data_IF_315927076792
#
_entry.id   IF_315927076792
#
_cell.length_a   1.000
_cell.length_b   1.000
_cell.length_c   1.000
_cell.angle_alpha   90.00
_cell.angle_beta   90.00
_cell.angle_gamma   90.00
#
_symmetry.space_group_name_H-M   'P 1'
#
loop_
_entity.id
_entity.type
_entity.pdbx_description
1 polymer ?
#
# COMPACT_ATOMS: atom_id res chain seq x y z
N UNK A 1 -4.51 10.00 24.58
CA UNK A 1 -3.10 9.12 24.23
C UNK A 1 -3.45 8.54 23.03
N UNK A 2 -2.32 8.22 21.80
CA UNK A 2 -2.68 7.14 20.61
C UNK A 2 -2.55 5.95 20.39
N UNK A 3 -3.23 4.78 21.14
CA UNK A 3 -2.85 3.64 21.35
C UNK A 3 -2.27 2.97 19.99
N UNK A 4 -1.42 2.55 19.58
CA UNK A 4 -0.94 1.98 17.99
C UNK A 4 -1.09 0.07 18.99
N UNK A 5 -1.59 -0.48 17.88
CA UNK A 5 -1.73 -2.19 17.86
C UNK A 5 -1.58 -2.09 16.12
N UNK A 6 -0.55 -3.71 16.17
CA UNK A 6 -0.45 -4.43 14.99
C UNK A 6 -0.66 -5.60 14.96
N UNK A 7 -1.30 -5.74 13.76
CA UNK A 7 -1.60 -7.18 13.68
C UNK A 7 -1.23 -8.19 12.29
N UNK A 8 -0.33 -8.74 11.92
CA UNK A 8 0.25 -9.51 13.23
C UNK A 8 0.89 -9.08 13.87
N UNK A 9 1.36 -9.41 15.20
CA UNK A 9 1.94 -8.41 16.16
C UNK A 9 3.87 -8.20 15.55
N UNK A 10 4.39 -6.95 15.32
CA UNK A 10 5.31 -6.77 14.48
C UNK A 10 6.21 -6.24 16.04
N UNK A 11 6.06 -6.71 17.31
CA UNK A 11 7.00 -6.36 18.37
C UNK A 11 6.59 -4.80 18.58
N UNK A 12 6.03 -3.73 18.20
CA UNK A 12 6.11 -2.70 18.53
C UNK A 12 4.62 -1.86 18.75
N UNK A 13 4.10 -2.50 19.17
CA UNK A 13 2.87 -2.30 19.96
C UNK A 13 3.22 -1.22 21.27
N UNK A 14 2.37 0.30 21.21
CA UNK A 14 2.88 1.45 21.70
C UNK A 14 1.58 2.44 22.07
N UNK A 15 1.70 3.69 23.36
CA UNK A 15 1.48 4.17 23.12
C UNK A 15 2.00 5.88 22.82
N UNK A 16 1.43 6.89 21.81
CA UNK A 16 1.59 8.04 21.26
C UNK A 16 1.32 8.80 22.79
N UNK A 17 2.10 9.73 23.61
CA UNK A 17 1.72 10.41 24.61
C UNK A 17 1.48 11.87 24.24
N UNK A 18 2.44 12.10 23.00
CA UNK A 18 2.41 13.77 23.17
C UNK A 18 2.05 13.69 21.22
N UNK A 19 1.66 14.75 20.75
CA UNK A 19 1.72 15.57 19.62
C UNK A 19 3.15 15.18 18.87
N UNK A 20 3.28 14.62 17.36
CA UNK A 20 4.66 14.62 17.00
C UNK A 20 5.60 13.47 17.16
N UNK A 21 5.04 12.76 18.54
CA UNK A 21 5.52 11.18 18.53
C UNK A 21 5.02 10.47 17.77
N UNK A 22 6.29 9.68 16.88
CA UNK A 22 5.82 8.24 16.09
C UNK A 22 6.43 6.82 16.49
N UNK A 23 6.68 5.94 16.07
CA UNK A 23 7.01 4.96 16.29
C UNK A 23 7.67 4.32 15.26
N UNK A 24 8.74 3.53 15.06
CA UNK A 24 9.40 3.54 14.06
C UNK A 24 9.42 1.94 13.55
N UNK A 25 9.28 1.59 12.69
CA UNK A 25 9.02 0.07 12.52
C UNK A 25 10.02 -0.57 12.05
N UNK A 26 11.19 -1.46 12.42
CA UNK A 26 12.52 -2.05 11.60
C UNK A 26 12.10 -2.49 10.41
N UNK A 27 13.38 -2.39 9.34
CA UNK A 27 13.14 -2.96 8.36
C UNK A 27 12.39 -4.37 8.18
N UNK A 28 11.43 -4.45 7.44
CA UNK A 28 10.48 -5.81 6.99
C UNK A 28 10.07 -5.72 5.96
N UNK A 29 9.79 -7.04 5.82
CA UNK A 29 8.88 -7.69 4.26
C UNK A 29 7.30 -8.11 4.85
N UNK A 30 6.90 -8.05 6.19
CA UNK A 30 6.19 -8.67 7.00
C UNK A 30 4.88 -7.82 6.19
N UNK A 31 3.68 -8.34 5.78
CA UNK A 31 2.63 -7.75 5.99
C UNK A 31 1.69 -7.53 7.22
N UNK A 32 1.01 -6.43 7.45
CA UNK A 32 0.63 -6.13 8.85
C UNK A 32 -0.30 -5.08 8.83
N UNK A 33 -1.31 -5.18 9.57
CA UNK A 33 -2.44 -4.21 9.78
C UNK A 33 -2.13 -3.33 11.37
N UNK A 34 -2.02 -1.56 10.92
CA UNK A 34 -1.51 -0.88 12.25
C UNK A 34 -3.66 -0.82 12.71
N UNK A 35 -3.23 -0.33 13.97
CA UNK A 35 -4.76 0.04 14.39
C UNK A 35 -4.44 0.91 15.53
N UNK A 36 -5.60 2.05 15.53
CA UNK A 36 -5.37 3.22 16.48
C UNK A 36 -6.75 3.48 17.10
N UNK A 37 -6.00 4.28 18.01
CA UNK A 37 -8.17 4.67 18.98
C UNK A 37 -7.99 5.93 18.35
N UNK A 38 -7.10 6.99 17.82
CA UNK A 38 -7.25 8.31 17.00
C UNK A 38 -6.55 8.45 16.03
N UNK A 39 -6.56 9.05 14.99
CA UNK A 39 -6.24 9.57 13.74
C UNK A 39 -4.62 9.54 14.21
N UNK A 40 -3.97 8.48 12.75
CA UNK A 40 -2.92 8.73 12.59
C UNK A 40 -2.21 8.77 11.29
N UNK A 41 -0.86 9.12 10.92
CA UNK A 41 -0.30 9.36 9.60
C UNK A 41 0.66 8.25 9.66
N UNK A 42 0.85 7.02 8.51
CA UNK A 42 1.50 6.20 8.15
C UNK A 42 2.28 6.49 7.17
N UNK A 43 3.66 6.64 7.04
CA UNK A 43 4.23 6.66 6.18
C UNK A 43 5.19 5.33 5.65
N UNK A 44 5.42 4.62 4.87
CA UNK A 44 6.10 3.86 4.42
C UNK A 44 7.21 4.00 3.39
N UNK A 45 8.06 3.57 3.36
CA UNK A 45 9.96 3.86 3.25
C UNK A 45 10.12 2.31 1.66
N UNK A 46 10.21 2.89 1.07
CA UNK A 46 11.54 1.46 0.09
C UNK A 46 12.59 2.17 -0.02
N UNK A 47 13.72 0.95 0.59
CA UNK A 47 14.48 1.25 0.53
C UNK A 47 15.78 0.92 -0.41
N UNK A 48 16.54 1.81 -0.79
CA UNK A 48 17.34 2.09 -1.91
C UNK A 48 18.07 0.92 -1.99
N UNK A 49 18.90 1.28 -3.53
CA UNK A 49 20.49 0.03 -3.75
C UNK A 49 21.51 0.34 -3.14
N UNK A 50 21.33 1.84 -3.00
CA UNK A 50 22.73 2.52 -2.18
C UNK A 50 23.01 2.07 -0.52
N UNK A 51 21.82 1.36 -0.09
CA UNK A 51 22.01 0.60 1.31
C UNK A 51 21.45 -1.08 1.19
N UNK A 52 22.47 -1.36 -0.40
CA UNK A 52 21.69 -2.96 -0.46
C UNK A 52 20.51 -4.11 -0.25
N UNK A 53 19.51 -3.50 -1.42
CA UNK A 53 18.43 -3.11 -1.64
C UNK A 53 17.94 -2.84 -2.58
N UNK A 54 17.13 -4.19 -3.51
CA UNK A 54 16.47 -3.77 -4.45
C UNK A 54 17.92 -3.24 -5.70
N UNK A 55 17.07 -2.91 -6.84
CA UNK A 55 17.86 -2.83 -8.06
C UNK A 55 17.28 -0.43 -8.16
N UNK A 56 16.93 -0.20 -7.28
CA UNK A 56 16.05 1.22 -7.38
C UNK A 56 16.83 2.23 -6.20
N UNK A 57 16.31 3.51 -6.79
CA UNK A 57 16.34 4.66 -5.21
C UNK A 57 15.19 4.46 -4.21
N UNK A 58 15.40 4.93 -3.33
CA UNK A 58 14.31 5.01 -2.38
C UNK A 58 13.14 5.81 -2.68
N UNK A 59 12.13 5.37 -2.53
CA UNK A 59 10.85 6.20 -2.24
C UNK A 59 9.65 6.31 -1.40
N UNK A 60 8.89 7.05 -0.89
CA UNK A 60 8.42 7.47 -0.21
C UNK A 60 6.47 7.80 -0.14
N UNK A 61 6.01 6.27 0.54
CA UNK A 61 4.77 6.44 0.13
C UNK A 61 3.80 6.77 1.92
N UNK A 62 2.82 7.84 1.66
CA UNK A 62 1.65 8.04 2.57
C UNK A 62 0.76 6.68 2.69
N UNK A 63 0.29 6.04 3.33
CA UNK A 63 -0.63 5.03 3.35
C UNK A 63 -1.90 5.78 3.33
N UNK A 64 -2.85 4.99 2.80
CA UNK A 64 -4.38 5.17 2.80
C UNK A 64 -4.85 4.77 3.49
N UNK A 65 -6.16 5.30 4.69
CA UNK A 65 -7.01 4.69 5.58
C UNK A 65 -7.73 3.87 5.22
N UNK A 66 -8.26 2.61 5.22
CA UNK A 66 -9.18 1.29 5.06
C UNK A 66 -10.64 2.19 5.12
N UNK A 67 -10.56 3.44 5.55
CA UNK A 67 -12.27 3.91 5.28
C UNK A 67 -12.17 5.10 4.08
N UNK A 68 -10.73 5.37 3.51
CA UNK A 68 -10.69 5.80 2.39
C UNK A 68 -10.93 5.16 1.30
N UNK A 69 -10.75 4.00 0.92
CA UNK A 69 -10.76 2.68 -0.03
C UNK A 69 -11.85 3.36 -1.04
N UNK A 70 -12.08 2.82 -2.40
CA UNK A 70 -12.71 3.04 -3.61
C UNK A 70 -12.73 1.68 -4.03
N UNK A 71 -13.76 1.55 -5.15
CA UNK A 71 -14.54 0.33 -5.36
C UNK A 71 -13.48 0.59 -6.90
N UNK A 72 -12.85 1.13 -7.93
CA UNK A 72 -12.47 1.66 -8.78
C UNK A 72 -11.16 2.70 -8.98
N UNK A 73 -10.45 2.84 -9.43
CA UNK A 73 -8.92 3.51 -9.82
C UNK A 73 -8.95 3.30 -11.65
N UNK A 74 -8.27 4.59 -11.62
CA UNK A 74 -7.54 4.48 -12.98
C UNK A 74 -6.46 5.93 -12.73
N UNK A 75 -5.36 5.31 -13.06
CA UNK A 75 -3.59 5.26 -12.77
C UNK A 75 -2.93 5.20 -13.72
N UNK A 76 -1.64 5.74 -13.55
CA UNK A 76 -0.53 5.87 -14.63
C UNK A 76 0.51 4.80 -14.07
N UNK A 77 1.07 4.55 -15.03
CA UNK A 77 2.38 3.45 -14.53
C UNK A 77 3.44 3.98 -16.01
N UNK A 78 3.69 4.62 -15.81
CA UNK A 78 4.89 5.13 -17.45
C UNK A 78 5.34 3.62 -17.90
N UNK A 79 5.70 3.76 -18.93
CA UNK A 79 5.80 2.71 -19.82
C UNK A 79 7.60 2.90 -20.07
N UNK A 80 8.19 3.39 -19.78
CA UNK A 80 9.88 3.46 -19.64
C UNK A 80 10.40 2.83 -18.63
N UNK A 81 9.52 2.62 -17.42
CA UNK A 81 10.16 1.93 -16.24
C UNK A 81 10.78 0.08 -16.59
N UNK A 82 11.57 -0.08 -16.02
CA UNK A 82 11.98 -1.80 -15.94
C UNK A 82 11.39 -2.50 -15.73
N UNK A 83 10.39 -1.91 -14.68
CA UNK A 83 8.88 -2.67 -13.76
C UNK A 83 8.02 -2.11 -13.02
N UNK A 84 6.66 -1.88 -13.60
CA UNK A 84 5.86 -1.34 -12.97
C UNK A 84 4.67 -2.33 -12.21
N UNK A 85 4.45 -1.98 -11.15
CA UNK A 85 3.78 -2.19 -10.21
C UNK A 85 2.55 -2.10 -9.61
N UNK A 86 1.46 -2.31 -8.79
CA UNK A 86 0.24 -2.01 -8.48
C UNK A 86 0.14 -3.35 -7.15
N UNK A 87 0.17 -2.63 -6.21
CA UNK A 87 -0.26 -3.00 -4.87
C UNK A 87 -1.45 -3.16 -4.25
N UNK A 88 -2.08 -4.25 -3.94
CA UNK A 88 -3.67 -4.14 -3.85
C UNK A 88 -3.86 -4.62 -2.12
N UNK A 89 -4.75 -3.79 -1.39
CA UNK A 89 -5.02 -4.30 0.01
C UNK A 89 -6.90 -4.23 -0.36
N UNK A 90 -6.97 -5.87 -0.11
CA UNK A 90 -8.53 -5.99 -0.31
C UNK A 90 -8.94 -6.78 1.11
N UNK A 91 -10.21 -6.70 1.43
CA UNK A 91 -11.16 -7.46 2.33
C UNK A 91 -10.94 -9.07 2.16
N UNK A 92 -10.74 -9.88 2.46
CA UNK A 92 -10.45 -11.46 1.83
C UNK A 92 -11.50 -12.11 1.33
N UNK A 93 -10.78 -12.77 0.44
CA UNK A 93 -11.76 -13.18 -0.77
C UNK A 93 -12.91 -12.39 -2.03
N UNK A 94 -12.27 -11.04 -1.62
CA UNK A 94 -12.83 -10.30 -2.88
C UNK A 94 -12.37 -10.45 -4.13
N UNK A 95 -13.71 -10.09 -5.03
CA UNK A 95 -13.01 -10.38 -6.33
C UNK A 95 -12.46 -9.16 -6.87
N UNK A 96 -11.25 -8.87 -7.44
CA UNK A 96 -10.36 -7.82 -7.55
C UNK A 96 -9.79 -7.74 -9.45
N UNK A 97 -10.23 -6.85 -10.11
CA UNK A 97 -9.63 -7.28 -11.16
C UNK A 97 -8.76 -5.88 -12.01
N UNK A 98 -7.40 -6.23 -12.75
CA UNK A 98 -6.30 -4.90 -13.23
C UNK A 98 -6.70 -5.65 -14.59
N UNK A 99 -6.81 -3.73 -15.51
CA UNK A 99 -7.02 -4.31 -16.84
C UNK A 99 -7.73 -5.13 -17.41
N UNK A 100 -8.57 -5.52 -16.27
CA UNK A 100 -9.87 -6.35 -17.15
C UNK A 100 -9.57 -8.36 -16.77
N UNK A 101 -8.17 -8.49 -16.09
CA UNK A 101 -8.14 -9.44 -15.83
C UNK A 101 -8.26 -9.61 -14.44
N UNK A 102 -8.65 -11.26 -13.82
CA UNK A 102 -8.68 -11.37 -12.19
C UNK A 102 -7.45 -11.54 -11.49
N UNK A 103 -7.38 -10.69 -10.47
CA UNK A 103 -6.34 -11.23 -9.73
C UNK A 103 -6.68 -12.55 -8.76
N UNK A 104 -5.35 -13.33 -8.70
CA UNK A 104 -5.65 -14.54 -8.11
C UNK A 104 -4.74 -14.64 -6.81
N UNK A 105 -3.52 -13.91 -6.52
CA UNK A 105 -2.48 -14.40 -5.91
C UNK A 105 -2.70 -13.24 -4.85
N UNK A 106 -3.75 -13.14 -4.26
CA UNK A 106 -3.98 -13.07 -2.70
C UNK A 106 -3.01 -13.06 -1.47
N UNK A 107 -2.91 -12.76 -0.75
CA UNK A 107 -1.90 -13.56 0.49
C UNK A 107 -2.54 -12.18 1.83
N UNK A 108 -3.40 -13.56 2.38
CA UNK A 108 -3.52 -13.00 3.60
C UNK A 108 -3.11 -12.53 4.68
N UNK A 109 -3.52 -11.62 5.36
CA UNK A 109 -2.64 -10.65 6.31
C UNK A 109 -3.04 -11.07 7.63
N UNK A 110 -2.24 -11.90 8.05
CA UNK A 110 -3.11 -12.67 9.78
C UNK A 110 -4.25 -13.14 9.59
N UNK A 111 -4.61 -12.26 10.15
CA UNK A 111 -6.34 -12.93 10.59
C UNK A 111 -7.03 -11.25 10.46
N UNK A 112 -6.48 -10.74 9.89
CA UNK A 112 -7.05 -8.93 9.70
C UNK A 112 -8.54 -9.10 9.06
N UNK A 113 -8.84 -9.88 7.98
CA UNK A 113 -9.66 -10.02 7.41
C UNK A 113 -9.63 -9.15 5.69
N UNK A 114 -8.23 -8.93 5.75
CA UNK A 114 -7.33 -8.03 4.72
C UNK A 114 -6.33 -9.35 4.12
N UNK A 115 -6.23 -9.14 3.07
CA UNK A 115 -5.20 -9.40 2.21
C UNK A 115 -4.69 -8.26 0.57
N UNK A 116 -3.19 -9.26 0.41
CA UNK A 116 -2.63 -8.14 -0.30
C UNK A 116 -2.20 -8.96 -1.68
N UNK A 117 -2.01 -8.45 -2.43
CA UNK A 117 -1.66 -8.87 -3.81
C UNK A 117 -0.68 -7.45 -4.50
N UNK A 118 0.55 -8.16 -4.68
CA UNK A 118 1.31 -7.65 -6.20
C UNK A 118 1.04 -7.56 -7.40
N UNK A 119 0.35 -7.18 -8.39
CA UNK A 119 0.38 -7.18 -9.86
C UNK A 119 1.50 -6.35 -10.05
N UNK A 120 2.11 -7.10 -11.25
CA UNK A 120 3.53 -6.42 -11.98
C UNK A 120 2.36 -6.07 -13.52
N UNK A 121 2.75 -4.48 -13.41
CA UNK A 121 1.62 -4.04 -14.74
C UNK A 121 2.16 -4.25 -16.44
N UNK A 122 1.56 -4.10 -17.32
CA UNK A 122 2.42 -3.97 -18.46
C UNK A 122 2.66 -2.72 -18.95
N UNK A 123 3.50 -3.24 -19.50
CA UNK A 123 4.57 -1.64 -20.21
C UNK A 123 4.04 -1.46 -21.84
N UNK A 124 3.45 -2.68 -22.27
CA UNK A 124 3.20 -2.50 -23.72
C UNK A 124 2.01 -1.66 -24.31
N UNK A 125 1.34 -1.01 -23.74
CA UNK A 125 0.20 -0.05 -23.19
C UNK A 125 0.57 1.83 -23.72
N UNK A 126 -0.80 2.28 -23.09
CA UNK A 126 -0.27 3.55 -23.40
C UNK A 126 0.44 4.33 -21.33
N UNK A 127 0.40 3.20 -20.47
CA UNK A 127 0.85 3.39 -19.13
C UNK A 127 -0.06 3.80 -18.16
N UNK A 128 -1.62 3.80 -19.14
CA UNK A 128 -3.02 3.72 -18.13
C UNK A 128 -3.11 2.58 -17.67
N UNK A 129 -3.93 2.14 -16.74
CA UNK A 129 -4.17 0.77 -16.03
C UNK A 129 -6.11 0.94 -14.98
N UNK A 130 -6.61 -0.09 -14.93
CA UNK A 130 -7.63 0.37 -14.05
C UNK A 130 -7.62 -1.02 -13.55
N UNK A 131 -8.30 -0.66 -12.18
CA UNK A 131 -8.20 -1.60 -10.80
C UNK A 131 -9.93 -1.38 -10.87
N UNK A 132 -10.76 -2.74 -10.58
CA UNK A 132 -12.25 -2.69 -10.38
C UNK A 132 -11.83 -3.77 -8.95
N UNK A 133 -13.21 -3.87 -7.80
CA UNK A 133 -13.04 -4.28 -7.14
C UNK A 133 -14.75 -4.10 -6.59
N UNK A 134 -15.29 -5.51 -6.38
CA UNK A 134 -16.46 -5.68 -6.06
C UNK A 134 -16.86 -5.34 -4.54
N UNK A 135 -15.10 -4.38 -3.62
CA UNK A 135 -15.93 -4.23 -2.27
C UNK A 135 -14.01 -2.94 -2.58
N UNK A 136 -14.56 -1.97 -1.06
CA UNK A 136 -14.09 -0.99 -1.08
C UNK A 136 -12.22 -1.44 -0.77
N UNK A 137 -11.12 -0.84 -1.47
CA UNK A 137 -9.72 -1.92 -1.52
C UNK A 137 -9.09 -0.60 -1.46
N UNK A 138 -7.57 -0.73 -1.20
CA UNK A 138 -6.23 0.46 -1.27
C UNK A 138 -5.31 -0.02 -2.17
N UNK A 139 -4.93 1.01 -3.15
CA UNK A 139 -3.83 0.42 -4.11
C UNK A 139 -2.81 1.97 -3.49
N UNK A 140 -1.65 1.33 -4.13
CA UNK A 140 -0.48 1.78 -4.16
C UNK A 140 0.35 1.54 -5.76
N UNK A 141 0.94 2.04 -6.19
CA UNK A 141 1.38 1.93 -7.42
C UNK A 141 2.89 2.79 -7.55
N UNK A 142 3.63 1.77 -8.01
CA UNK A 142 5.66 1.91 -8.16
C UNK A 142 5.93 1.81 -8.86
N UNK A 143 6.98 1.85 -9.25
CA UNK A 143 7.56 1.51 -10.22
C UNK A 143 9.35 1.34 -10.29
N UNK A 144 10.22 0.77 -10.67
CA UNK A 144 11.31 0.52 -10.28
C UNK A 144 12.41 0.48 -11.84
N UNK A 145 13.51 1.09 -12.02
CA UNK A 145 14.77 1.21 -12.62
C UNK A 145 16.15 1.81 -12.07
N UNK A 146 17.04 1.07 -12.97
CA UNK A 146 18.13 1.54 -12.29
C UNK A 146 18.97 2.68 -11.88
N UNK A 147 18.83 3.04 -10.46
CA UNK A 147 19.40 4.28 -10.14
C UNK A 147 17.78 5.40 -10.26
N UNK A 148 16.51 4.78 -9.72
CA UNK A 148 15.08 5.50 -9.76
C UNK A 148 14.30 4.60 -9.55
N UNK A 149 13.22 5.03 -9.05
CA UNK A 149 11.86 4.79 -8.22
C UNK A 149 10.72 6.06 -8.41
N UNK A 150 9.52 5.55 -8.34
CA UNK A 150 8.30 6.45 -7.80
C UNK A 150 7.55 5.57 -6.71
N UNK A 151 6.28 5.74 -6.31
CA UNK A 151 5.88 5.52 -4.89
C UNK A 151 4.91 6.28 -4.82
N UNK A 152 3.47 5.81 -4.99
CA UNK A 152 2.12 6.52 -5.02
C UNK A 152 1.01 6.29 -4.20
N UNK A 153 -0.18 6.60 -3.43
CA UNK A 153 -1.35 6.22 -3.42
C UNK A 153 -2.23 6.16 -4.82
N UNK A 154 -2.86 5.25 -5.09
CA UNK A 154 -3.98 5.47 -6.06
C UNK A 154 -5.34 6.43 -5.76
N UNK A 155 -5.13 6.83 -4.71
CA UNK A 155 -6.47 8.04 -4.37
C UNK A 155 -7.16 7.12 -3.16
N UNK A 156 -8.27 8.45 -2.84
CA UNK A 156 -8.72 7.98 -2.13
C UNK A 156 -10.22 8.81 -1.82
N UNK A 157 -11.09 8.05 -1.21
CA UNK A 157 -12.49 8.87 -1.83
C UNK A 157 -12.78 10.40 -1.18
N UNK A 158 -12.19 10.83 0.18
CA UNK A 158 -12.82 12.20 0.47
C UNK A 158 -13.56 12.40 1.18
N UNK A 159 -14.37 11.41 1.80
CA UNK A 159 -15.33 11.51 2.81
C UNK A 159 -14.94 11.67 3.79
N UNK A 160 -15.87 12.70 4.58
CA UNK A 160 -15.86 12.95 6.13
C UNK A 160 -15.29 11.43 6.44
N UNK A 161 -14.41 11.72 7.45
CA UNK A 161 -13.86 10.70 8.76
C UNK A 161 -14.43 11.24 9.69
N UNK A 162 -15.82 11.18 10.87
CA UNK A 162 -15.49 11.50 11.81
C UNK A 162 -15.05 11.32 12.76
N UNK A 163 -14.55 12.37 14.08
CA UNK A 163 -13.85 12.31 15.01
C UNK A 163 -14.78 11.24 15.67
#
# INVERSE_FOLDING_TARGET
>A
DTQLTFEPDQGVNTTLAMPGQFVEIPQTTNSFKVSSNNKILVAQYMVGQGANFGTSDPAMLVAVATEQYRTNYLFHAPTGWSGNYVDIIAPDGVSVNVDGAPVMAFAPIGATGFSVAHVKLNNNGDGNHTVESAAKIGISVYGVLNYGSYWYPGGLDLALIPE
#
